data_IF_819238517848
#
_entry.id   IF_819238517848
#
_cell.length_a   1.000
_cell.length_b   1.000
_cell.length_c   1.000
_cell.angle_alpha   90.00
_cell.angle_beta   90.00
_cell.angle_gamma   90.00
#
_symmetry.space_group_name_H-M   'P 1'
#
loop_
_entity.id
_entity.type
_entity.pdbx_description
1 polymer ?
#
# COMPACT_ATOMS: atom_id res chain seq x y z
N UNK A 1 4.32 3.56 -19.68
CA UNK A 1 5.14 2.66 -18.68
C UNK A 1 4.91 2.26 -17.14
N UNK A 2 4.25 0.98 -17.01
CA UNK A 2 4.03 0.84 -15.94
C UNK A 2 4.89 0.41 -14.44
N UNK A 3 4.26 1.51 -13.79
CA UNK A 3 4.83 1.93 -12.27
C UNK A 3 4.51 1.11 -11.68
N UNK A 4 5.78 0.36 -10.91
CA UNK A 4 5.41 -0.93 -9.55
C UNK A 4 5.18 0.35 -8.36
N UNK A 5 3.78 -0.92 -8.03
CA UNK A 5 3.15 -0.01 -6.82
C UNK A 5 3.75 -0.90 -5.87
N UNK A 6 4.25 -0.47 -4.83
CA UNK A 6 4.46 -1.57 -3.47
C UNK A 6 2.99 -0.52 -2.17
N UNK A 7 2.47 -0.97 -1.80
CA UNK A 7 1.38 -0.66 -0.75
C UNK A 7 1.52 -0.68 0.17
N UNK A 8 1.90 0.35 1.55
CA UNK A 8 2.07 -0.19 2.12
C UNK A 8 0.70 0.32 3.34
N UNK A 9 0.42 -0.50 4.06
CA UNK A 9 -0.81 -1.32 4.70
C UNK A 9 -1.16 -1.56 6.17
N UNK A 10 -1.77 -1.66 6.39
CA UNK A 10 -2.75 -2.02 7.70
C UNK A 10 -3.95 -2.93 7.49
N UNK A 11 -4.72 -4.02 8.09
CA UNK A 11 -5.88 -4.50 7.38
C UNK A 11 -7.02 -3.83 8.19
N UNK A 12 -6.98 -3.39 9.37
CA UNK A 12 -7.60 -2.53 9.91
C UNK A 12 -7.76 -1.38 10.28
N UNK A 13 -7.37 -0.49 8.96
CA UNK A 13 -6.85 1.16 8.70
C UNK A 13 -7.76 1.03 7.61
N UNK A 14 -8.89 1.77 7.92
CA UNK A 14 -10.21 2.46 7.06
C UNK A 14 -9.53 3.32 6.07
N UNK A 15 -8.71 4.25 6.46
CA UNK A 15 -7.66 5.37 5.38
C UNK A 15 -7.19 4.63 4.34
N UNK A 16 -6.23 2.91 4.92
CA UNK A 16 -5.71 2.53 3.47
C UNK A 16 -6.88 1.13 2.97
N UNK A 17 -7.73 1.32 3.37
CA UNK A 17 -9.01 0.47 2.64
C UNK A 17 -9.07 1.78 1.39
N UNK A 18 -9.79 2.46 1.61
CA UNK A 18 -10.08 3.48 0.75
C UNK A 18 -8.65 4.12 -0.29
N UNK A 19 -7.58 3.85 0.48
CA UNK A 19 -6.01 4.33 -0.83
C UNK A 19 -6.55 3.22 -1.75
N UNK A 20 -6.31 1.98 -1.31
CA UNK A 20 -6.27 0.93 -2.48
C UNK A 20 -7.40 0.79 -3.12
N UNK A 21 -8.50 1.11 -3.10
CA UNK A 21 -9.82 1.46 -3.60
C UNK A 21 -9.59 2.32 -4.29
N UNK A 22 -8.78 3.86 -4.41
CA UNK A 22 -8.79 4.60 -4.76
C UNK A 22 -7.90 4.34 -6.45
N UNK A 23 -6.80 3.83 -5.70
CA UNK A 23 -5.74 3.34 -6.90
C UNK A 23 -6.60 2.12 -7.81
N UNK A 24 -7.13 1.09 -7.18
CA UNK A 24 -7.98 0.47 -8.08
C UNK A 24 -8.88 0.86 -9.21
N UNK A 25 -9.57 1.97 -8.72
CA UNK A 25 -10.52 2.54 -9.30
C UNK A 25 -9.79 3.38 -10.62
N UNK A 26 -8.44 3.75 -10.55
CA UNK A 26 -7.79 4.53 -11.58
C UNK A 26 -6.73 3.67 -12.51
N UNK A 27 -6.90 2.35 -12.24
CA UNK A 27 -6.45 1.23 -13.11
C UNK A 27 -5.15 1.20 -12.93
N UNK A 28 -4.26 1.54 -11.51
CA UNK A 28 -3.43 1.05 -10.88
C UNK A 28 -3.05 -0.14 -9.95
N UNK A 29 -2.20 -0.64 -10.64
CA UNK A 29 -2.23 -2.17 -10.05
C UNK A 29 -1.02 -2.29 -9.07
N UNK A 30 -1.61 -2.26 -7.80
CA UNK A 30 -0.46 -3.08 -6.67
C UNK A 30 -0.10 -4.01 -6.57
N UNK A 31 1.31 -4.15 -6.79
CA UNK A 31 2.28 -4.82 -7.02
C UNK A 31 2.56 -5.79 -5.82
N UNK A 32 2.88 -5.05 -5.01
CA UNK A 32 3.33 -5.43 -3.78
C UNK A 32 2.31 -5.34 -2.65
N UNK A 33 1.73 -6.12 -1.52
CA UNK A 33 1.08 -5.25 -0.44
C UNK A 33 2.41 -5.62 0.94
N UNK A 34 2.49 -4.70 1.67
CA UNK A 34 3.66 -4.74 2.78
C UNK A 34 2.64 -4.40 3.92
N UNK A 35 2.15 -5.56 4.77
CA UNK A 35 1.90 -4.89 6.14
C UNK A 35 2.67 -4.45 7.08
N UNK A 36 2.46 -3.04 7.74
CA UNK A 36 3.75 -2.21 8.16
C UNK A 36 3.66 -2.32 9.81
N UNK A 37 2.35 -3.41 10.52
CA UNK A 37 2.23 -4.02 11.72
C UNK A 37 2.99 -5.54 11.60
N UNK A 38 3.38 -6.44 11.07
CA UNK A 38 3.74 -7.60 10.83
C UNK A 38 5.52 -7.36 10.03
N UNK A 39 5.27 -6.08 9.29
CA UNK A 39 6.92 -5.90 8.27
C UNK A 39 7.30 -4.35 9.07
N UNK A 40 7.24 -4.34 9.94
CA UNK A 40 7.50 -2.18 10.33
C UNK A 40 8.76 -2.26 9.71
N UNK A 41 8.78 -0.88 9.27
CA UNK A 41 9.63 0.40 8.16
C UNK A 41 10.82 0.53 9.30
N UNK A 42 11.84 0.41 9.32
CA UNK A 42 13.12 1.44 9.76
C UNK A 42 12.93 2.83 9.44
N UNK A 43 13.63 3.28 11.08
CA UNK A 43 13.59 5.10 10.50
C UNK A 43 14.26 5.67 9.08
N UNK A 44 14.92 4.59 8.31
CA UNK A 44 15.13 4.99 7.19
C UNK A 44 13.96 5.43 5.76
N UNK A 45 13.19 4.28 6.62
CA UNK A 45 12.25 4.11 5.14
C UNK A 45 10.77 4.72 5.19
N UNK A 46 10.81 5.47 6.00
CA UNK A 46 9.92 6.64 6.43
C UNK A 46 10.07 8.35 6.70
#
# INVERSE_FOLDING_TARGET
MNELITFYWLPSCSTCQKAAQYLEERNHKINEWRDIKLEPLGREEV
#
